data_IF_699979939007
#
_entry.id   IF_699979939007
#
_cell.length_a   1.000
_cell.length_b   1.000
_cell.length_c   1.000
_cell.angle_alpha   90.00
_cell.angle_beta   90.00
_cell.angle_gamma   90.00
#
_symmetry.space_group_name_H-M   'P 1'
#
loop_
_entity.id
_entity.type
_entity.pdbx_description
1 polymer ?
#
# COMPACT_ATOMS: atom_id res chain seq x y z
N UNK A 1 -22.60 -32.17 16.85
CA UNK A 1 -21.38 -33.26 17.60
C UNK A 1 -22.10 -32.97 19.45
N UNK A 2 -22.38 -31.67 19.85
CA UNK A 2 -23.02 -31.63 21.28
C UNK A 2 -24.20 -32.56 21.09
N UNK A 3 -25.04 -31.90 20.48
CA UNK A 3 -26.76 -32.03 20.15
C UNK A 3 -26.77 -34.16 20.24
N UNK A 4 -25.71 -33.99 19.30
CA UNK A 4 -25.84 -35.65 18.77
C UNK A 4 -25.00 -37.19 20.37
N UNK A 5 -24.21 -36.03 20.89
CA UNK A 5 -23.92 -36.55 22.26
C UNK A 5 -24.69 -36.76 23.61
N UNK A 6 -25.98 -35.83 23.33
CA UNK A 6 -27.06 -35.62 24.20
C UNK A 6 -28.24 -36.33 23.65
N UNK A 7 -28.17 -36.46 22.52
CA UNK A 7 -28.87 -37.51 21.99
C UNK A 7 -28.68 -39.04 22.46
N UNK A 8 -27.59 -39.18 21.96
CA UNK A 8 -27.32 -40.79 22.51
C UNK A 8 -27.44 -41.03 24.51
N UNK A 9 -27.20 -39.41 24.93
CA UNK A 9 -27.30 -39.91 26.65
C UNK A 9 -28.46 -40.41 26.91
N UNK A 10 -29.52 -39.36 25.91
CA UNK A 10 -31.05 -39.52 26.10
C UNK A 10 -31.46 -41.19 25.72
N UNK A 11 -30.83 -41.66 25.09
CA UNK A 11 -31.04 -42.85 24.48
C UNK A 11 -30.46 -44.00 25.21
N UNK A 12 -29.81 -43.76 26.12
CA UNK A 12 -29.01 -44.70 27.82
C UNK A 12 -27.93 -45.10 27.48
N UNK A 13 -26.82 -44.17 26.71
CA UNK A 13 -25.97 -44.18 26.83
C UNK A 13 -24.96 -43.76 28.41
N UNK A 14 -24.19 -43.90 29.10
CA UNK A 14 -23.41 -42.77 29.46
C UNK A 14 -22.30 -42.09 28.04
N UNK A 15 -22.09 -40.59 29.20
CA UNK A 15 -21.72 -39.54 28.46
C UNK A 15 -20.37 -40.14 27.81
N UNK A 16 -19.24 -40.82 28.69
CA UNK A 16 -18.31 -41.66 27.99
C UNK A 16 -18.32 -42.56 26.91
N UNK A 17 -19.64 -43.34 26.80
CA UNK A 17 -19.37 -44.34 25.62
C UNK A 17 -19.87 -43.21 24.52
N UNK A 18 -20.79 -42.75 24.68
CA UNK A 18 -21.34 -41.38 23.57
C UNK A 18 -20.45 -40.61 23.11
N UNK A 19 -19.72 -39.94 23.70
CA UNK A 19 -18.18 -39.67 22.90
C UNK A 19 -17.54 -40.04 22.34
N UNK A 20 -17.28 -41.49 22.97
CA UNK A 20 -16.29 -42.49 22.45
C UNK A 20 -16.62 -43.09 20.70
N UNK A 21 -17.89 -43.46 20.93
CA UNK A 21 -18.34 -43.97 19.34
C UNK A 21 -18.26 -42.50 18.97
N UNK A 22 -18.24 -41.11 18.99
CA UNK A 22 -18.59 -40.12 18.47
C UNK A 22 -16.92 -39.22 17.87
N UNK A 23 -16.10 -39.80 18.03
CA UNK A 23 -14.61 -39.66 18.44
C UNK A 23 -13.97 -38.64 18.54
N UNK A 24 -15.12 -37.95 20.12
CA UNK A 24 -14.43 -37.12 21.20
C UNK A 24 -14.06 -37.32 22.69
N UNK A 25 -13.94 -36.23 22.71
CA UNK A 25 -12.98 -36.35 24.21
C UNK A 25 -13.77 -35.98 25.10
N UNK A 26 -14.32 -36.82 26.38
CA UNK A 26 -15.41 -36.21 27.43
C UNK A 26 -14.70 -34.79 28.24
N UNK A 27 -13.70 -34.48 27.81
CA UNK A 27 -13.24 -33.34 28.48
C UNK A 27 -13.44 -32.24 26.95
N UNK A 28 -13.33 -32.66 26.32
CA UNK A 28 -13.75 -31.33 24.69
C UNK A 28 -15.30 -31.35 24.65
N UNK A 29 -16.18 -32.32 24.98
CA UNK A 29 -17.30 -32.32 24.97
C UNK A 29 -18.04 -31.32 26.05
N UNK A 30 -17.59 -31.43 27.44
CA UNK A 30 -17.63 -30.69 28.56
C UNK A 30 -17.34 -29.61 28.33
N UNK A 31 -16.29 -28.95 27.70
CA UNK A 31 -15.80 -27.45 27.35
C UNK A 31 -16.78 -27.16 26.26
N UNK A 32 -17.42 -28.14 25.40
CA UNK A 32 -18.44 -27.33 24.44
C UNK A 32 -19.47 -27.19 24.81
N UNK A 33 -20.47 -27.93 25.66
CA UNK A 33 -21.88 -28.41 26.01
C UNK A 33 -21.96 -26.87 27.26
N UNK A 34 -20.31 -26.25 28.11
CA UNK A 34 -20.73 -25.54 28.76
C UNK A 34 -19.29 -24.40 28.72
N UNK A 35 -19.70 -23.54 27.57
CA UNK A 35 -18.56 -23.00 27.47
C UNK A 35 -18.51 -21.54 27.95
N UNK A 36 -17.33 -21.57 29.05
CA UNK A 36 -17.09 -20.65 30.09
C UNK A 36 -16.66 -19.56 29.04
N UNK A 37 -17.43 -18.16 29.29
CA UNK A 37 -17.32 -16.79 28.79
C UNK A 37 -15.87 -16.59 28.74
N UNK A 38 -15.31 -16.30 27.94
CA UNK A 38 -13.84 -15.56 27.74
C UNK A 38 -13.83 -13.99 28.59
N UNK A 39 -12.89 -14.37 29.32
CA UNK A 39 -12.21 -12.45 29.90
C UNK A 39 -12.08 -12.14 28.76
N UNK A 40 -12.97 -11.05 28.73
CA UNK A 40 -11.97 -9.81 27.79
C UNK A 40 -10.75 -9.47 28.39
N UNK A 41 -9.88 -9.83 28.15
CA UNK A 41 -8.37 -9.21 28.25
C UNK A 41 -8.21 -8.33 27.43
N UNK A 42 -8.51 -6.66 28.17
CA UNK A 42 -8.16 -5.67 27.53
C UNK A 42 -6.51 -5.34 27.32
N UNK A 43 -6.01 -5.78 26.06
CA UNK A 43 -4.46 -5.72 25.56
C UNK A 43 -4.06 -3.91 26.17
N UNK A 44 -3.11 -4.12 26.96
CA UNK A 44 -2.21 -3.10 27.73
C UNK A 44 -2.35 -2.21 26.14
N UNK A 45 -2.17 -2.41 24.99
CA UNK A 45 -1.65 -1.75 23.82
C UNK A 45 -2.60 -1.38 23.07
N UNK A 46 -3.86 -1.68 23.46
CA UNK A 46 -5.08 -0.99 23.16
C UNK A 46 -5.31 0.14 22.91
N UNK A 47 -5.31 1.16 22.02
CA UNK A 47 -5.17 2.31 21.21
C UNK A 47 -6.48 3.15 22.22
N UNK A 48 -5.98 4.34 22.40
CA UNK A 48 -6.99 4.96 23.34
C UNK A 48 -8.20 5.54 22.86
N UNK A 49 -9.44 5.87 23.85
CA UNK A 49 -10.10 6.55 23.42
C UNK A 49 -10.36 7.73 22.33
N UNK A 50 -9.48 9.05 23.14
CA UNK A 50 -9.29 10.17 22.24
C UNK A 50 -8.59 9.34 21.24
N UNK A 51 -7.65 8.92 21.19
CA UNK A 51 -7.23 8.27 19.54
C UNK A 51 -7.73 7.60 18.27
N UNK A 52 -8.81 6.88 18.92
CA UNK A 52 -9.89 6.89 18.55
C UNK A 52 -10.92 7.84 17.54
N UNK A 53 -11.00 8.82 18.81
CA UNK A 53 -11.65 9.65 17.92
C UNK A 53 -11.17 10.66 16.71
N UNK A 54 -9.83 11.29 17.33
CA UNK A 54 -8.90 11.62 16.52
C UNK A 54 -9.18 10.89 14.68
N UNK A 55 -8.82 9.21 15.35
CA UNK A 55 -8.96 8.81 13.99
C UNK A 55 -10.11 9.60 13.09
N UNK A 56 -10.95 8.99 13.36
CA UNK A 56 -12.79 9.38 12.97
C UNK A 56 -12.40 10.44 12.33
N UNK A 57 -12.64 11.42 12.81
CA UNK A 57 -12.67 13.13 12.86
C UNK A 57 -11.95 13.12 11.31
N UNK A 58 -10.53 12.86 11.44
CA UNK A 58 -9.60 12.69 10.65
C UNK A 58 -9.95 12.22 9.36
N UNK A 59 -11.03 11.27 9.23
CA UNK A 59 -11.50 10.62 8.51
C UNK A 59 -12.85 11.87 7.85
N UNK A 60 -13.14 12.54 8.22
CA UNK A 60 -14.55 13.45 7.94
C UNK A 60 -13.89 14.43 7.52
N UNK A 61 -12.63 14.97 7.34
CA UNK A 61 -11.67 16.15 6.84
C UNK A 61 -12.24 16.46 5.25
N UNK A 62 -12.20 17.57 5.03
CA UNK A 62 -12.40 17.51 3.34
C UNK A 62 -11.87 17.30 2.35
N UNK A 63 -10.54 17.42 2.85
CA UNK A 63 -9.37 16.68 1.87
C UNK A 63 -8.84 15.50 2.29
N UNK A 64 -9.58 14.84 3.22
CA UNK A 64 -9.44 12.81 3.42
C UNK A 64 -10.33 12.30 3.23
N UNK A 65 -11.70 13.06 3.34
CA UNK A 65 -13.03 12.59 2.43
C UNK A 65 -12.76 11.87 0.66
N UNK A 66 -13.05 10.38 1.44
CA UNK A 66 -13.03 9.39 -0.05
C UNK A 66 -11.46 9.09 -0.48
N UNK A 67 -10.48 9.70 0.03
CA UNK A 67 -9.24 8.94 0.39
C UNK A 67 -8.90 7.84 0.66
N UNK A 68 -8.30 7.21 0.38
CA UNK A 68 -7.83 5.39 0.83
C UNK A 68 -7.18 5.93 2.14
N UNK A 69 -6.99 4.61 3.06
CA UNK A 69 -7.45 4.92 4.64
C UNK A 69 -5.38 5.25 4.84
N UNK A 70 -4.28 4.65 3.74
CA UNK A 70 -3.45 5.20 4.07
C UNK A 70 -3.30 6.77 4.17
N UNK A 71 -4.17 7.33 3.98
CA UNK A 71 -3.89 9.39 3.31
C UNK A 71 -4.56 9.62 5.45
N UNK A 72 -5.28 8.90 5.64
CA UNK A 72 -5.92 9.06 7.04
C UNK A 72 -4.57 8.75 8.34
N UNK A 73 -4.12 7.74 8.14
CA UNK A 73 -2.85 7.30 8.62
C UNK A 73 -1.51 8.36 8.46
N UNK A 74 -1.41 8.53 7.57
CA UNK A 74 0.02 9.62 7.13
C UNK A 74 -0.74 10.93 7.91
N UNK A 75 -1.82 11.44 7.28
CA UNK A 75 -2.10 12.91 8.34
C UNK A 75 -2.17 12.93 9.82
N UNK A 76 -2.95 11.63 10.36
CA UNK A 76 -2.61 11.78 11.67
C UNK A 76 -1.09 11.38 12.25
N UNK A 77 -0.12 10.87 11.93
CA UNK A 77 1.25 10.94 11.94
C UNK A 77 2.11 12.21 11.69
N UNK A 78 1.81 12.81 10.37
CA UNK A 78 2.18 14.16 10.57
C UNK A 78 1.61 15.22 11.24
N UNK A 79 0.46 15.25 11.54
CA UNK A 79 0.04 16.30 12.07
C UNK A 79 0.25 15.64 14.19
N UNK A 80 0.47 14.80 14.43
CA UNK A 80 0.75 14.21 15.71
C UNK A 80 -0.67 13.90 16.48
N UNK A 81 -1.80 13.97 16.11
CA UNK A 81 -2.95 13.60 16.36
C UNK A 81 -3.15 12.79 16.91
N UNK A 82 -1.99 11.32 16.09
CA UNK A 82 -2.75 9.90 16.67
C UNK A 82 -1.82 9.07 16.63
N UNK A 83 -1.13 8.16 16.77
CA UNK A 83 -0.16 7.15 16.52
C UNK A 83 -0.04 5.88 16.87
N UNK A 84 -0.59 5.32 15.64
CA UNK A 84 -1.45 3.94 15.18
C UNK A 84 -0.98 3.40 14.32
N UNK A 85 -0.45 2.06 14.75
CA UNK A 85 -0.53 1.12 12.64
C UNK A 85 -1.74 1.45 11.74
N UNK A 86 -0.81 1.34 10.85
CA UNK A 86 -2.20 1.57 9.39
C UNK A 86 -3.15 -0.25 9.52
N UNK A 87 -3.06 -1.08 9.93
CA UNK A 87 -3.83 -1.63 10.47
C UNK A 87 -5.25 -1.54 11.24
N UNK A 88 -4.28 -0.58 12.33
CA UNK A 88 -5.66 -0.31 13.41
C UNK A 88 -6.43 1.18 13.24
N UNK A 89 -5.91 1.80 12.19
CA UNK A 89 -6.19 2.57 12.01
C UNK A 89 -7.49 2.14 10.42
N UNK A 90 -7.35 1.84 9.86
CA UNK A 90 -8.25 0.43 8.90
C UNK A 90 -9.44 -0.24 9.85
N UNK A 91 -8.77 -0.75 10.75
CA UNK A 91 -9.97 -1.12 11.75
C UNK A 91 -11.12 -0.71 12.41
N UNK A 92 -10.07 0.43 13.10
CA UNK A 92 -11.28 1.83 14.14
C UNK A 92 -11.82 2.30 12.42
N UNK A 93 -12.12 2.61 11.39
CA UNK A 93 -12.67 3.15 10.68
C UNK A 93 -13.84 2.07 10.16
N UNK A 94 -13.31 0.79 9.81
CA UNK A 94 -14.44 0.06 9.76
C UNK A 94 -15.23 -0.68 10.64
N UNK A 95 -14.83 -0.52 12.01
CA UNK A 95 -15.89 -0.95 12.93
C UNK A 95 -17.16 0.66 13.18
N UNK A 96 -16.50 1.61 12.72
CA UNK A 96 -17.51 2.86 12.25
C UNK A 96 -18.14 2.69 10.82
N UNK A 97 -17.80 1.64 10.15
CA UNK A 97 -18.25 1.86 8.58
C UNK A 97 -17.66 3.07 7.70
N UNK A 98 -17.06 3.50 7.99
CA UNK A 98 -16.14 4.67 7.27
C UNK A 98 -14.89 3.99 6.34
N UNK A 99 -14.84 2.33 5.59
CA UNK A 99 -14.16 1.68 4.84
C UNK A 99 -15.32 1.23 3.69
N UNK A 100 -14.60 1.98 2.53
CA UNK A 100 -15.21 1.10 1.70
C UNK A 100 -14.92 0.02 1.25
N UNK A 101 -15.52 -1.55 0.91
CA UNK A 101 -14.81 -2.36 0.67
C UNK A 101 -14.83 -2.66 -0.75
N UNK A 102 -13.17 -2.40 -1.04
CA UNK A 102 -12.41 -2.79 -2.31
C UNK A 102 -12.54 -4.37 -2.43
N UNK A 103 -13.15 -4.03 -3.54
CA UNK A 103 -13.38 -5.86 -4.32
C UNK A 103 -11.65 -6.20 -5.05
N UNK A 104 -11.19 -6.87 -4.05
CA UNK A 104 -10.01 -7.68 -3.86
C UNK A 104 -10.23 -8.62 -4.97
N UNK A 105 -9.51 -8.53 -6.05
CA UNK A 105 -9.54 -10.18 -6.73
C UNK A 105 -8.15 -10.87 -6.19
N UNK A 106 -8.31 -12.32 -5.95
CA UNK A 106 -7.33 -12.83 -5.36
C UNK A 106 -6.17 -12.70 -6.38
N UNK A 107 -5.61 -12.49 -4.94
CA UNK A 107 -3.65 -12.48 -5.61
C UNK A 107 -2.92 -13.92 -6.01
N UNK A 108 -2.65 -13.88 -6.90
CA UNK A 108 -1.67 -14.81 -7.49
C UNK A 108 -0.27 -14.94 -7.07
N UNK A 109 0.39 -15.93 -7.11
CA UNK A 109 1.36 -16.33 -6.34
C UNK A 109 2.35 -15.25 -6.63
N UNK A 110 3.70 -15.51 -5.26
CA UNK A 110 4.48 -14.37 -5.09
C UNK A 110 5.54 -14.37 -6.20
N UNK A 111 6.02 -13.81 -6.56
CA UNK A 111 6.78 -13.42 -7.47
C UNK A 111 8.26 -13.11 -7.00
N UNK A 112 9.07 -13.99 -7.45
CA UNK A 112 11.11 -13.71 -7.50
C UNK A 112 10.88 -12.34 -8.46
N UNK A 113 11.61 -11.40 -7.74
CA UNK A 113 12.29 -10.25 -8.14
C UNK A 113 13.34 -10.24 -8.75
N UNK A 114 13.31 -10.15 -10.43
CA UNK A 114 14.83 -10.18 -11.38
C UNK A 114 15.94 -8.63 -11.10
N UNK A 115 15.10 -8.02 -10.10
CA UNK A 115 15.96 -6.66 -10.09
C UNK A 115 16.94 -6.44 -9.38
N UNK A 116 18.26 -7.37 -9.60
CA UNK A 116 19.61 -7.02 -9.21
C UNK A 116 19.99 -6.10 -8.76
N UNK A 117 19.97 -5.42 -10.08
CA UNK A 117 20.57 -3.72 -9.96
C UNK A 117 20.11 -2.97 -8.79
N UNK A 118 18.57 -2.90 -9.09
CA UNK A 118 18.62 -1.80 -7.81
C UNK A 118 19.49 -2.46 -6.18
N UNK A 119 19.49 -4.09 -6.22
CA UNK A 119 19.88 -4.79 -4.67
C UNK A 119 21.27 -4.18 -4.69
N UNK A 120 21.87 -3.84 -5.86
CA UNK A 120 23.71 -3.54 -6.26
C UNK A 120 23.52 -1.75 -6.12
N UNK A 121 22.33 -1.21 -6.04
CA UNK A 121 22.41 0.18 -5.59
C UNK A 121 22.05 1.32 -6.81
N UNK A 122 21.88 0.67 -7.94
CA UNK A 122 21.43 1.17 -9.44
C UNK A 122 19.84 2.04 -8.87
N UNK A 123 20.27 3.20 -9.65
CA UNK A 123 18.90 4.15 -9.75
C UNK A 123 18.26 3.24 -11.35
N UNK A 124 16.93 2.90 -11.78
CA UNK A 124 16.39 2.32 -12.87
C UNK A 124 15.54 3.78 -13.23
N UNK A 125 15.43 4.13 -14.49
CA UNK A 125 15.02 5.06 -15.58
C UNK A 125 13.74 3.87 -16.05
N UNK A 126 12.47 3.58 -15.76
CA UNK A 126 11.24 3.02 -16.33
C UNK A 126 10.57 3.63 -16.85
N UNK A 127 10.18 3.00 -18.21
CA UNK A 127 9.33 3.51 -18.90
C UNK A 127 8.51 2.96 -19.93
N UNK A 128 7.37 3.17 -20.40
CA UNK A 128 6.42 2.15 -21.23
C UNK A 128 5.62 3.19 -22.36
N UNK A 129 4.99 2.91 -23.05
CA UNK A 129 4.05 3.38 -23.37
C UNK A 129 2.30 2.82 -23.17
N UNK A 130 1.70 3.72 -22.79
CA UNK A 130 -0.18 3.37 -22.82
C UNK A 130 -1.10 4.15 -23.08
N UNK A 131 -2.48 3.27 -23.50
CA UNK A 131 -2.98 4.28 -24.60
C UNK A 131 -4.40 4.70 -23.76
N UNK A 132 -4.82 5.73 -23.81
CA UNK A 132 -5.95 6.19 -23.34
C UNK A 132 -6.56 6.93 -25.07
N UNK A 133 -7.94 7.01 -24.71
CA UNK A 133 -9.40 7.07 -25.54
C UNK A 133 -10.31 8.05 -25.17
N UNK A 134 -10.49 9.12 -26.21
CA UNK A 134 -11.69 9.82 -26.40
C UNK A 134 -12.95 8.93 -26.41
N UNK A 135 -14.48 9.60 -26.22
CA UNK A 135 -15.67 9.08 -26.12
C UNK A 135 -15.84 9.00 -27.32
N UNK A 136 -14.99 9.46 -28.73
CA UNK A 136 -15.02 9.58 -29.73
C UNK A 136 -14.30 8.37 -30.69
N UNK A 137 -13.97 7.78 -29.90
CA UNK A 137 -12.38 6.75 -30.19
C UNK A 137 -11.30 7.46 -30.82
N UNK A 138 -10.94 8.66 -30.66
CA UNK A 138 -9.35 9.05 -30.73
C UNK A 138 -8.38 8.86 -29.66
N UNK A 139 -7.21 8.05 -30.47
CA UNK A 139 -6.49 7.27 -29.35
C UNK A 139 -4.64 8.50 -29.02
N UNK A 140 -4.62 8.61 -27.74
CA UNK A 140 -3.93 9.02 -27.18
C UNK A 140 -2.94 8.12 -26.56
N UNK A 141 -1.42 8.19 -27.21
CA UNK A 141 -0.15 7.41 -26.18
C UNK A 141 0.04 7.82 -25.02
N UNK A 142 0.31 7.52 -23.95
CA UNK A 142 1.36 8.15 -22.90
C UNK A 142 2.13 7.63 -22.50
N UNK A 143 3.56 8.06 -22.63
CA UNK A 143 4.79 7.63 -22.39
C UNK A 143 5.16 7.99 -20.77
N UNK A 144 4.94 7.49 -20.04
CA UNK A 144 5.25 7.88 -18.45
C UNK A 144 6.69 7.21 -18.39
N UNK A 145 7.58 8.36 -18.01
CA UNK A 145 8.79 7.87 -17.40
C UNK A 145 8.98 8.71 -15.55
N UNK A 146 9.34 7.04 -14.84
CA UNK A 146 10.14 6.87 -13.97
C UNK A 146 11.15 6.87 -12.93
N UNK A 147 11.47 7.17 -12.41
CA UNK A 147 12.54 6.79 -11.31
C UNK A 147 12.39 5.93 -10.65
N UNK A 148 13.10 4.41 -9.96
CA UNK A 148 14.00 3.83 -8.95
C UNK A 148 14.34 3.56 -8.21
N UNK A 149 14.43 3.70 -6.78
CA UNK A 149 13.08 3.01 -6.33
C UNK A 149 12.91 3.66 -5.58
N UNK A 150 12.50 4.98 -6.32
CA UNK A 150 11.78 6.05 -5.26
C UNK A 150 10.24 6.33 -5.73
N UNK A 151 10.42 5.75 -6.74
CA UNK A 151 8.63 5.26 -7.73
C UNK A 151 8.70 6.87 -8.30
N UNK A 152 9.18 7.51 -8.35
CA UNK A 152 8.88 8.98 -8.92
C UNK A 152 8.77 9.26 -10.10
N UNK A 153 8.01 9.31 -10.60
CA UNK A 153 7.23 9.93 -11.92
C UNK A 153 8.02 11.11 -12.23
N UNK A 154 8.64 11.62 -13.28
CA UNK A 154 9.54 12.57 -13.69
C UNK A 154 8.82 13.15 -14.51
N UNK A 155 8.10 12.39 -15.70
CA UNK A 155 7.38 13.19 -16.96
C UNK A 155 6.04 11.72 -17.42
N UNK A 156 5.52 12.67 -18.07
CA UNK A 156 4.83 11.84 -19.11
C UNK A 156 4.44 12.13 -20.33
N UNK A 157 5.45 11.99 -21.72
CA UNK A 157 5.16 12.36 -23.01
C UNK A 157 4.10 11.83 -23.37
N UNK A 158 3.66 12.39 -24.46
CA UNK A 158 2.67 11.37 -25.52
C UNK A 158 2.87 11.95 -27.19
N UNK A 159 1.95 10.90 -27.59
CA UNK A 159 1.76 10.61 -29.46
C UNK A 159 0.54 10.71 -29.65
N UNK A 160 -0.26 11.00 -31.03
CA UNK A 160 -1.64 10.42 -31.38
C UNK A 160 -0.98 9.44 -32.55
N UNK A 161 0.09 9.15 -32.90
CA UNK A 161 -0.11 8.32 -33.96
C UNK A 161 0.98 7.06 -33.48
N UNK A 162 0.70 6.26 -32.58
CA UNK A 162 1.47 5.48 -31.67
C UNK A 162 2.46 5.87 -31.31
N UNK A 163 3.74 5.10 -30.55
CA UNK A 163 4.45 5.55 -29.63
C UNK A 163 6.14 5.41 -30.67
N UNK A 164 6.43 6.36 -31.45
CA UNK A 164 7.78 6.07 -32.39
C UNK A 164 8.91 6.14 -31.24
N UNK A 165 10.07 5.84 -32.21
CA UNK A 165 11.45 6.21 -31.23
C UNK A 165 11.96 7.27 -31.23
N UNK A 166 11.43 8.50 -31.61
CA UNK A 166 11.19 9.93 -31.98
C UNK A 166 10.53 10.04 -30.79
N UNK A 167 9.03 10.19 -30.28
CA UNK A 167 8.53 10.53 -29.04
C UNK A 167 9.55 9.98 -28.03
N UNK A 168 9.24 8.79 -28.15
CA UNK A 168 9.93 7.80 -26.88
C UNK A 168 11.07 8.87 -26.75
N UNK A 169 11.79 9.04 -27.93
CA UNK A 169 13.32 9.73 -27.34
C UNK A 169 13.19 11.30 -26.50
N UNK A 170 12.07 11.90 -27.35
CA UNK A 170 11.82 12.86 -26.67
C UNK A 170 11.48 12.71 -24.92
N UNK A 171 10.55 12.39 -24.99
CA UNK A 171 9.84 11.93 -23.40
C UNK A 171 10.67 11.20 -22.23
N UNK A 172 11.92 10.63 -22.64
CA UNK A 172 13.28 10.30 -22.16
C UNK A 172 14.20 11.54 -21.98
N UNK A 173 14.02 12.07 -22.92
CA UNK A 173 15.54 13.42 -22.41
C UNK A 173 14.38 14.69 -21.71
N UNK A 174 13.31 14.96 -21.83
CA UNK A 174 12.46 15.79 -21.16
C UNK A 174 12.42 15.22 -19.81
N UNK A 175 12.28 13.83 -19.42
CA UNK A 175 12.64 13.45 -18.03
C UNK A 175 14.02 13.57 -17.41
N UNK A 176 14.90 13.12 -18.01
CA UNK A 176 16.66 13.01 -17.86
C UNK A 176 16.58 14.93 -17.36
N UNK A 177 16.28 15.33 -17.89
CA UNK A 177 16.22 17.10 -17.88
C UNK A 177 15.82 17.61 -16.34
N UNK A 178 14.92 16.74 -15.96
CA UNK A 178 13.79 16.82 -14.73
C UNK A 178 14.87 16.33 -13.74
N UNK A 179 15.70 15.49 -13.22
CA UNK A 179 16.55 14.38 -12.45
C UNK A 179 17.50 15.31 -11.71
N UNK A 180 17.23 15.37 -10.53
CA UNK A 180 18.49 15.62 -9.53
C UNK A 180 19.61 15.21 -10.28
N UNK A 181 21.21 16.24 -10.40
CA UNK A 181 22.09 15.60 -10.45
C UNK A 181 22.53 14.58 -9.58
N UNK A 182 22.58 14.80 -8.73
CA UNK A 182 22.97 13.55 -8.05
C UNK A 182 22.71 11.81 -7.67
N UNK A 183 21.37 12.09 -8.64
CA UNK A 183 20.53 10.95 -8.83
C UNK A 183 20.95 10.58 -10.85
N UNK A 184 21.88 10.98 -11.29
CA UNK A 184 22.74 10.85 -12.61
C UNK A 184 23.92 9.56 -12.63
N UNK A 185 24.66 9.73 -11.39
CA UNK A 185 25.33 8.53 -10.74
C UNK A 185 24.51 6.99 -10.38
N UNK A 186 25.15 6.00 -11.50
CA UNK A 186 24.38 4.88 -11.45
C UNK A 186 22.73 4.85 -12.03
N UNK A 187 22.92 5.18 -13.00
CA UNK A 187 21.26 5.31 -13.24
C UNK A 187 21.39 4.58 -14.86
N UNK A 188 20.41 3.98 -14.98
CA UNK A 188 20.43 2.74 -15.88
C UNK A 188 19.15 2.86 -16.55
N UNK A 189 18.86 3.07 -17.57
CA UNK A 189 17.51 2.89 -18.72
C UNK A 189 17.35 1.23 -18.84
N UNK A 190 15.46 1.30 -18.09
CA UNK A 190 15.34 -0.22 -17.89
C UNK A 190 13.72 -0.14 -18.73
N UNK A 191 13.93 -1.03 -19.72
CA UNK A 191 12.46 -1.38 -20.44
C UNK A 191 12.00 -2.39 -20.87
N UNK A 192 10.58 -2.60 -21.46
CA UNK A 192 10.65 -4.10 -22.44
C UNK A 192 11.33 -3.94 -23.77
N UNK A 193 11.04 -5.13 -24.33
CA UNK A 193 11.31 -5.25 -26.04
C UNK A 193 10.84 -4.66 -26.73
N UNK A 194 9.50 -3.69 -26.63
CA UNK A 194 8.76 -2.90 -27.52
C UNK A 194 10.09 -2.39 -28.80
N UNK A 195 9.22 -2.19 -29.82
CA UNK A 195 9.67 -2.01 -31.47
C UNK A 195 10.32 -0.66 -30.87
N UNK A 196 9.50 0.63 -30.67
CA UNK A 196 10.77 1.83 -30.38
C UNK A 196 11.64 1.47 -29.05
N UNK A 197 11.51 0.70 -28.40
CA UNK A 197 12.50 0.94 -27.02
C UNK A 197 13.41 0.32 -27.52
N UNK A 198 13.90 -0.76 -28.50
CA UNK A 198 14.69 -1.38 -29.48
C UNK A 198 15.37 -1.20 -30.56
N UNK A 199 14.59 0.36 -31.44
CA UNK A 199 15.41 1.37 -32.21
C UNK A 199 16.76 1.47 -31.93
N UNK A 200 17.45 1.93 -32.80
CA UNK A 200 18.41 2.40 -32.54
C UNK A 200 18.90 4.15 -32.05
N UNK A 201 18.15 4.69 -32.44
CA UNK A 201 17.82 6.23 -32.24
C UNK A 201 17.72 6.17 -30.60
N UNK A 202 16.61 5.46 -29.88
CA UNK A 202 16.66 5.58 -28.83
C UNK A 202 17.82 5.22 -27.95
N UNK A 203 17.96 3.80 -28.41
CA UNK A 203 19.24 3.29 -27.65
C UNK A 203 20.92 4.26 -27.89
N UNK A 204 21.05 5.22 -28.53
CA UNK A 204 21.86 5.54 -28.93
C UNK A 204 21.78 6.81 -27.81
N UNK A 205 20.56 7.25 -27.84
CA UNK A 205 20.31 8.73 -26.95
C UNK A 205 20.48 8.07 -25.66
N UNK A 206 19.93 7.18 -25.27
CA UNK A 206 19.94 6.60 -23.63
C UNK A 206 21.34 6.73 -23.33
N UNK A 207 22.07 5.54 -24.35
CA UNK A 207 23.99 5.51 -23.95
C UNK A 207 24.28 7.02 -24.20
N UNK A 208 24.20 7.87 -24.83
CA UNK A 208 25.01 9.53 -24.79
C UNK A 208 24.01 10.33 -23.60
N UNK A 209 23.06 10.12 -23.13
CA UNK A 209 22.64 10.44 -21.64
C UNK A 209 23.12 9.79 -20.39
N UNK A 210 23.07 8.55 -20.20
CA UNK A 210 23.08 7.93 -19.14
C UNK A 210 24.78 7.53 -19.47
N UNK A 211 25.38 7.21 -19.99
CA UNK A 211 26.63 6.71 -20.47
C UNK A 211 26.63 5.21 -20.50
N UNK A 212 25.55 4.58 -20.26
CA UNK A 212 24.89 2.74 -20.09
C UNK A 212 23.75 2.78 -20.99
N UNK A 213 24.37 1.80 -21.84
CA UNK A 213 23.01 0.55 -22.71
C UNK A 213 21.46 0.66 -22.10
N UNK A 214 20.65 0.23 -22.87
CA UNK A 214 19.44 0.33 -22.54
C UNK A 214 19.20 -1.45 -21.49
N UNK A 215 19.29 -1.27 -20.74
CA UNK A 215 18.79 -3.29 -19.86
C UNK A 215 17.47 -3.21 -20.38
N UNK A 216 17.20 -4.52 -20.71
CA UNK A 216 16.19 -4.58 -21.39
C UNK A 216 15.34 -5.95 -19.95
N UNK A 217 14.18 -6.33 -20.49
CA UNK A 217 13.70 -7.08 -19.45
C UNK A 217 14.09 -8.61 -20.10
N UNK A 218 14.14 -9.54 -19.56
CA UNK A 218 13.78 -10.86 -19.62
C UNK A 218 13.04 -11.13 -20.80
N UNK A 219 13.53 -11.93 -22.01
CA UNK A 219 11.95 -12.16 -22.65
C UNK A 219 11.06 -13.44 -21.97
N UNK A 220 9.55 -12.69 -22.60
CA UNK A 220 8.67 -13.73 -21.73
C UNK A 220 8.08 -13.38 -20.52
N UNK A 221 9.21 -12.09 -19.81
CA UNK A 221 8.94 -12.24 -18.41
C UNK A 221 8.49 -11.48 -18.11
N UNK A 222 7.36 -11.36 -17.69
CA UNK A 222 6.05 -10.29 -17.42
C UNK A 222 6.69 -9.08 -16.10
N UNK A 223 6.98 -9.92 -14.99
CA UNK A 223 8.01 -9.47 -13.86
C UNK A 223 8.68 -8.35 -13.41
N UNK A 224 9.64 -8.58 -15.06
CA UNK A 224 10.81 -7.49 -14.96
C UNK A 224 10.36 -6.35 -14.85
N UNK A 225 9.09 -6.20 -15.23
CA UNK A 225 8.23 -4.76 -15.93
C UNK A 225 7.40 -4.19 -15.01
N UNK A 226 6.86 -5.27 -13.67
CA UNK A 226 5.61 -5.00 -12.79
C UNK A 226 5.62 -3.71 -12.42
N UNK A 227 6.58 -3.11 -11.74
CA UNK A 227 7.14 -1.30 -11.49
C UNK A 227 5.99 -0.64 -12.52
N UNK A 228 6.35 -0.58 -13.96
CA UNK A 228 6.03 0.43 -14.21
C UNK A 228 4.31 0.10 -15.20
N UNK A 229 3.80 -1.42 -15.07
CA UNK A 229 3.06 -1.69 -15.17
C UNK A 229 1.94 -1.64 -14.25
N UNK A 230 2.30 -1.40 -12.94
CA UNK A 230 1.89 -1.52 -11.79
C UNK A 230 0.64 -0.07 -11.55
N UNK A 231 2.37 1.10 -11.87
CA UNK A 231 2.02 2.30 -12.26
C UNK A 231 1.17 3.21 -13.05
N UNK A 232 1.48 2.19 -14.74
CA UNK A 232 0.02 2.44 -15.42
C UNK A 232 -1.51 1.68 -15.35
N UNK A 233 -1.71 0.72 -14.34
CA UNK A 233 -3.12 0.65 -13.76
C UNK A 233 -2.99 1.75 -12.99
N UNK A 234 -2.55 2.13 -12.01
CA UNK A 234 -2.83 2.99 -11.25
C UNK A 234 -3.02 4.41 -11.70
N UNK A 235 -2.18 5.08 -13.08
CA UNK A 235 -2.88 5.60 -13.59
C UNK A 235 -4.26 5.73 -14.41
N UNK A 236 -4.61 4.60 -15.10
CA UNK A 236 -5.62 4.66 -15.46
C UNK A 236 -7.03 4.46 -14.52
N UNK A 237 -6.91 4.00 -13.60
CA UNK A 237 -8.00 3.81 -13.05
C UNK A 237 -7.28 4.81 -11.07
N UNK A 238 -7.11 6.24 -11.21
CA UNK A 238 -6.59 6.35 -10.02
C UNK A 238 -7.72 7.63 -10.20
N UNK A 239 -8.32 7.44 -8.68
CA UNK A 239 -9.57 7.98 -8.08
C UNK A 239 -9.54 9.80 -8.49
N UNK A 240 -8.76 10.02 -9.27
CA UNK A 240 -9.14 11.49 -9.25
C UNK A 240 -8.86 11.15 -11.11
N UNK A 241 -9.13 9.96 -11.62
CA UNK A 241 -8.87 9.99 -13.23
C UNK A 241 -10.64 10.25 -13.62
N UNK A 242 -10.44 10.95 -14.83
CA UNK A 242 -12.11 11.52 -15.53
C UNK A 242 -12.78 10.16 -15.59
N UNK A 243 -14.30 9.48 -15.55
CA UNK A 243 -14.43 8.68 -15.72
C UNK A 243 -14.87 8.53 -17.41
N UNK A 244 -14.63 9.19 -18.54
CA UNK A 244 -14.12 9.21 -19.83
C UNK A 244 -13.23 10.54 -20.17
N UNK A 245 -12.91 10.66 -21.34
CA UNK A 245 -12.51 11.75 -22.18
C UNK A 245 -13.19 12.12 -23.47
N UNK A 246 -13.89 13.44 -23.34
CA UNK A 246 -14.55 13.79 -24.76
C UNK A 246 -13.56 14.61 -25.54
N UNK A 247 -12.70 15.02 -25.68
CA UNK A 247 -11.31 15.55 -26.50
C UNK A 247 -9.89 15.21 -26.08
N UNK A 248 -8.66 15.29 -26.90
CA UNK A 248 -7.72 14.58 -26.66
C UNK A 248 -7.38 15.90 -25.55
N UNK A 249 -7.75 17.07 -25.67
CA UNK A 249 -7.13 17.86 -24.85
C UNK A 249 -7.28 17.95 -23.10
N UNK A 250 -8.89 16.71 -22.67
CA UNK A 250 -8.86 16.48 -21.56
C UNK A 250 -8.01 15.15 -21.00
N UNK A 251 -7.25 14.69 -22.57
CA UNK A 251 -6.63 13.41 -21.75
C UNK A 251 -4.90 14.19 -21.55
N UNK A 252 -4.72 15.32 -22.46
CA UNK A 252 -3.21 16.15 -22.25
C UNK A 252 -3.32 16.71 -20.61
N UNK A 253 -4.57 17.42 -20.52
CA UNK A 253 -4.85 18.05 -18.64
C UNK A 253 -4.64 17.22 -18.08
N UNK A 254 -5.00 16.14 -18.21
CA UNK A 254 -4.66 14.50 -17.46
C UNK A 254 -3.55 14.03 -17.28
N UNK A 255 -3.09 13.65 -18.71
CA UNK A 255 -0.87 13.64 -18.42
C UNK A 255 -0.44 14.73 -17.78
N UNK A 256 -0.86 16.14 -17.86
CA UNK A 256 -0.01 16.87 -17.38
C UNK A 256 0.02 16.92 -15.74
N UNK A 257 -1.47 16.89 -15.04
CA UNK A 257 -1.43 17.05 -13.55
C UNK A 257 -1.30 15.90 -13.00
N UNK A 258 -1.21 14.53 -13.55
CA UNK A 258 -1.08 13.76 -12.91
C UNK A 258 0.23 13.35 -12.26
N UNK A 259 1.35 13.88 -12.95
CA UNK A 259 2.72 13.56 -12.03
C UNK A 259 2.63 14.47 -10.67
N UNK A 260 2.34 15.35 -10.42
CA UNK A 260 1.98 16.27 -9.15
C UNK A 260 0.69 15.72 -7.94
N UNK A 261 0.26 14.81 -8.78
CA UNK A 261 -1.06 13.85 -7.85
C UNK A 261 -0.05 12.80 -7.36
N UNK A 262 0.67 12.03 -8.28
CA UNK A 262 0.97 10.84 -7.86
C UNK A 262 2.54 10.74 -7.35
N UNK A 263 2.96 11.68 -7.12
CA UNK A 263 4.46 12.19 -6.57
C UNK A 263 4.28 12.98 -4.98
N UNK A 264 2.87 13.02 -5.06
CA UNK A 264 2.37 13.28 -3.45
C UNK A 264 1.31 12.52 -2.62
N UNK A 265 1.16 11.57 -3.47
CA UNK A 265 0.11 10.31 -3.22
C UNK A 265 0.92 9.39 -2.16
N UNK A 266 0.78 8.58 -0.92
CA UNK A 266 1.56 8.06 -0.05
C UNK A 266 1.65 6.65 -0.54
N UNK A 267 2.43 6.24 -1.14
CA UNK A 267 2.90 4.98 -1.74
C UNK A 267 3.21 3.66 -1.25
N UNK A 268 2.37 2.70 -0.99
CA UNK A 268 2.68 1.40 -0.22
C UNK A 268 4.10 0.69 0.03
N UNK A 269 4.70 0.43 -1.38
CA UNK A 269 5.98 0.11 -0.91
C UNK A 269 7.22 1.14 -0.57
N UNK A 270 6.71 2.20 -0.75
CA UNK A 270 7.81 2.90 0.21
C UNK A 270 7.44 3.31 1.48
N UNK A 271 6.46 2.37 2.02
CA UNK A 271 6.27 2.26 3.67
C UNK A 271 5.48 3.47 3.79
N UNK A 272 4.49 4.26 2.68
CA UNK A 272 3.39 4.99 2.79
C UNK A 272 4.12 6.59 2.73
N UNK A 273 5.67 6.61 2.70
CA UNK A 273 5.88 7.76 2.08
C UNK A 273 5.99 8.26 0.41
N UNK A 274 5.79 9.30 0.39
CA UNK A 274 5.43 9.64 -1.03
C UNK A 274 6.82 9.62 -1.96
N UNK A 275 6.66 9.64 -3.23
CA UNK A 275 7.63 9.46 -4.11
C UNK A 275 8.40 10.69 -4.27
N UNK A 276 8.00 12.20 -3.83
CA UNK A 276 8.51 13.08 -3.73
C UNK A 276 9.35 13.30 -2.36
N UNK A 277 8.75 12.76 -1.41
CA UNK A 277 9.38 12.50 -0.21
C UNK A 277 10.84 11.49 -0.62
N UNK A 278 10.09 10.45 -0.64
CA UNK A 278 11.53 9.39 -0.93
C UNK A 278 13.00 10.04 -2.01
N UNK A 279 12.10 10.78 -3.00
CA UNK A 279 13.14 11.26 -3.87
C UNK A 279 14.16 12.15 -3.60
N UNK A 280 13.45 13.43 -2.78
CA UNK A 280 14.68 13.95 -1.29
C UNK A 280 15.39 13.48 -0.51
N UNK A 281 15.27 12.07 -0.21
CA UNK A 281 16.21 11.69 0.41
C UNK A 281 15.25 11.29 2.32
N UNK A 282 14.47 11.89 2.12
CA UNK A 282 13.49 11.92 3.71
C UNK A 282 13.08 10.72 3.95
N UNK A 283 12.83 9.84 3.05
CA UNK A 283 12.21 8.33 3.43
C UNK A 283 12.80 7.92 4.56
N UNK A 284 13.74 7.57 5.05
CA UNK A 284 14.34 7.19 6.58
C UNK A 284 14.22 7.71 7.35
N UNK A 285 14.25 8.65 6.88
CA UNK A 285 13.83 10.15 8.34
C UNK A 285 12.24 9.74 8.58
N UNK A 286 11.70 9.93 7.59
CA UNK A 286 10.37 9.79 7.99
C UNK A 286 9.70 8.48 8.77
N UNK A 287 10.38 7.42 8.14
CA UNK A 287 10.32 5.96 8.65
C UNK A 287 10.59 6.00 9.98
N UNK A 288 11.38 6.31 10.69
CA UNK A 288 12.25 6.97 11.65
C UNK A 288 11.49 7.28 13.01
N UNK A 289 11.44 8.58 12.35
CA UNK A 289 10.28 9.43 13.39
C UNK A 289 8.76 8.94 13.90
N UNK A 290 8.12 8.03 12.67
CA UNK A 290 6.67 6.98 12.61
C UNK A 290 7.36 6.22 13.62
N UNK A 291 8.56 5.24 13.29
CA UNK A 291 9.00 4.14 14.59
C UNK A 291 8.88 4.59 15.87
N UNK A 292 9.61 5.99 15.93
CA UNK A 292 9.79 6.76 17.25
C UNK A 292 8.21 7.02 18.02
N UNK A 293 7.50 7.41 17.27
CA UNK A 293 6.43 7.83 17.71
C UNK A 293 5.50 6.85 18.42
N UNK A 294 5.23 5.59 17.15
CA UNK A 294 4.24 4.40 17.99
C UNK A 294 5.16 3.98 19.06
N UNK A 295 6.24 3.72 19.25
CA UNK A 295 6.79 3.29 20.44
C UNK A 295 6.28 4.56 21.81
N UNK A 296 6.81 5.73 21.63
CA UNK A 296 5.96 6.41 22.57
C UNK A 296 4.60 6.41 22.68
N UNK A 297 3.94 6.32 21.86
CA UNK A 297 2.40 6.02 21.90
C UNK A 297 2.24 4.67 22.61
N UNK A 298 2.98 3.43 22.47
CA UNK A 298 2.86 2.51 23.20
C UNK A 298 3.38 2.57 24.79
N UNK A 299 4.04 3.15 25.01
CA UNK A 299 4.51 3.75 26.27
C UNK A 299 3.21 4.29 27.21
N UNK A 300 2.87 5.08 25.95
CA UNK A 300 1.52 6.10 26.76
C UNK A 300 0.53 5.38 27.47
N UNK A 301 0.16 4.53 25.94
CA UNK A 301 -1.04 3.38 26.32
C UNK A 301 -0.78 2.41 27.55
N UNK A 302 0.68 2.13 27.65
CA UNK A 302 0.68 0.90 29.08
C UNK A 302 0.83 1.97 30.34
N UNK A 303 1.20 3.35 30.28
CA UNK A 303 0.94 4.22 31.61
C UNK A 303 -0.78 4.22 32.24
N UNK A 304 -1.67 4.46 30.88
CA UNK A 304 -2.79 4.62 31.04
C UNK A 304 -3.70 2.88 31.52
N UNK A 305 -2.89 1.97 31.11
CA UNK A 305 -3.58 0.80 31.18
C UNK A 305 -3.37 0.80 32.69
N UNK A 306 -2.14 0.85 33.02
CA UNK A 306 -1.18 0.44 34.69
C UNK A 306 -2.38 1.33 35.36
N UNK A 307 -2.50 2.51 35.43
CA UNK A 307 -3.42 3.88 36.20
C UNK A 307 -4.53 3.10 36.29
N UNK A 308 -5.31 2.83 34.98
CA UNK A 308 -6.66 2.39 35.78
C UNK A 308 -7.30 0.49 35.82
N UNK A 309 -5.84 -0.03 36.09
CA UNK A 309 -5.90 -1.28 36.53
C UNK A 309 -5.04 -1.97 37.96
N UNK A 310 -4.17 -0.87 38.13
CA UNK A 310 -3.73 -1.12 39.04
C UNK A 310 -5.00 -0.82 40.23
N UNK A 311 -5.39 -1.71 40.61
CA UNK A 311 -6.63 -1.75 41.80
C UNK A 311 -5.54 -1.36 43.19
N UNK A 312 -6.35 -0.22 44.44
CA UNK A 312 -5.55 -0.03 45.50
C UNK A 312 -5.74 -1.55 46.54
N UNK A 313 -4.68 -1.95 46.55
CA UNK A 313 -4.47 -3.11 47.28
C UNK A 313 -4.54 -2.93 48.82
N UNK A 314 -5.90 -2.49 49.12
CA UNK A 314 -6.11 -1.28 50.55
C UNK A 314 -7.42 -1.84 50.52
N UNK A 315 -8.36 -3.08 50.98
CA UNK A 315 -9.72 -2.93 51.54
C UNK A 315 -9.78 -4.81 51.85
N UNK A 316 -9.00 -5.38 52.19
CA UNK A 316 -9.25 -6.70 52.45
C UNK A 316 -8.66 -7.03 53.54
N UNK A 317 -8.35 -6.16 54.40
CA UNK A 317 -7.66 -6.98 56.06
C UNK A 317 -8.40 -6.36 57.36
N UNK A 318 -9.86 -5.94 57.48
CA UNK A 318 -10.45 -5.55 58.18
C UNK A 318 -11.87 -5.94 58.28
N UNK A 319 -12.42 -6.78 58.61
CA UNK A 319 -13.11 -7.72 59.20
C UNK A 319 -12.83 -8.97 59.55
N UNK A 320 -12.30 -9.28 60.73
CA UNK A 320 -12.08 -10.74 61.16
C UNK A 320 -11.75 -10.10 62.48
N UNK A 321 -11.98 -9.53 63.78
CA UNK A 321 -11.89 -10.09 64.92
C UNK A 321 -13.21 -10.03 65.71
#
# INVERSE_FOLDING_TARGET
>A
MVIAVNESITQGLTQKQACEILGLSPRKFRRWANPKPRKSRTAWNKILEQERDAIEAAAWMPELIGKPVSHVFVHGHNSGKFFASLSTVYNVLKEKNLVQPLNRRPRTAAYVNAHSLLDEGFSLLCYDGTLFKTDTGIAVWAIPVMILPQRYLLHIGHSINGVSAGDLSRSISEAYALLPVQMTEKLVAHSDRGSAMKARATKELVKELLGAPVHFGRPHTPDDQAWIEAFIKTFKYHREAPESFKLVDDILGWLNRFPAIYNNDPHSSLGYVTPLEALSGQKEVILNQRKQNLAAARTLRYTDWQTKHSLPFSAASEVNM
#
